data_IF_426068863274
#
_entry.id   IF_426068863274
#
_cell.length_a   1.000
_cell.length_b   1.000
_cell.length_c   1.000
_cell.angle_alpha   90.00
_cell.angle_beta   90.00
_cell.angle_gamma   90.00
#
_symmetry.space_group_name_H-M   'P 1'
#
loop_
_entity.id
_entity.type
_entity.pdbx_description
1 polymer ?
#
# COMPACT_ATOMS: atom_id res chain seq x y z
N UNK A 1 -14.39 1.47 -15.46
CA UNK A 1 -12.96 1.54 -16.16
C UNK A 1 -12.13 1.08 -15.56
N UNK A 2 -11.29 -0.21 -15.64
CA UNK A 2 -9.95 -0.78 -15.20
C UNK A 2 -9.05 -0.05 -16.64
N UNK A 3 -8.29 1.16 -15.85
CA UNK A 3 -7.55 1.43 -16.35
C UNK A 3 -5.97 0.74 -16.02
N UNK A 4 -5.39 -0.05 -17.31
CA UNK A 4 -4.49 -1.17 -17.62
C UNK A 4 -3.30 0.11 -17.40
N UNK A 5 -2.86 -0.01 -16.50
CA UNK A 5 -1.51 0.90 -16.73
C UNK A 5 -0.55 -0.40 -16.76
N UNK A 6 0.49 -0.33 -18.14
CA UNK A 6 1.41 -1.75 -18.12
C UNK A 6 2.19 -1.43 -16.47
N UNK A 7 2.16 -2.17 -15.74
CA UNK A 7 3.62 -2.70 -15.00
C UNK A 7 3.77 -3.94 -14.26
N UNK A 8 4.46 -4.34 -14.41
CA UNK A 8 4.53 -5.84 -13.92
C UNK A 8 4.87 -6.29 -12.77
N UNK A 9 4.31 -5.13 -11.80
CA UNK A 9 3.57 -5.55 -10.34
C UNK A 9 1.76 -5.86 -10.10
N UNK A 10 1.78 -6.96 -9.36
CA UNK A 10 0.38 -7.59 -9.54
C UNK A 10 -0.56 -7.07 -8.58
N UNK A 11 -2.12 -6.75 -8.94
CA UNK A 11 -2.70 -5.14 -8.39
C UNK A 11 -3.18 -6.07 -7.11
N UNK A 12 -3.47 -5.41 -6.12
CA UNK A 12 -3.99 -5.63 -4.72
C UNK A 12 -5.19 -4.68 -4.86
N UNK A 13 -6.16 -4.94 -4.52
CA UNK A 13 -7.60 -4.47 -4.26
C UNK A 13 -8.48 -4.93 -2.86
N UNK A 14 -8.88 -4.40 -1.89
CA UNK A 14 -9.55 -4.35 -1.18
C UNK A 14 -10.43 -3.27 -0.38
N UNK A 15 -11.79 -3.62 0.24
CA UNK A 15 -12.29 -2.53 1.09
C UNK A 15 -11.54 -2.35 2.26
N UNK A 16 -11.54 -0.54 2.87
CA UNK A 16 -11.58 0.00 4.10
C UNK A 16 -12.57 1.11 4.35
N UNK A 17 -12.41 1.25 5.56
CA UNK A 17 -13.47 2.30 5.82
C UNK A 17 -12.84 3.78 5.13
N UNK A 18 -13.91 4.61 5.21
CA UNK A 18 -13.67 5.44 4.64
C UNK A 18 -12.99 6.69 5.67
N UNK A 19 -13.28 6.94 6.56
CA UNK A 19 -12.18 7.87 7.51
C UNK A 19 -10.88 7.38 7.29
N UNK A 20 -10.47 5.53 7.71
CA UNK A 20 -9.36 5.27 7.24
C UNK A 20 -8.54 5.68 5.81
N UNK A 21 -8.98 6.07 4.85
CA UNK A 21 -8.68 6.08 3.78
C UNK A 21 -8.67 7.21 3.25
N UNK A 22 -9.39 8.37 3.93
CA UNK A 22 -9.06 9.51 3.81
C UNK A 22 -7.32 10.11 4.57
N UNK A 23 -7.76 9.35 5.75
CA UNK A 23 -6.21 9.33 6.72
C UNK A 23 -4.88 8.85 5.71
N UNK A 24 -5.00 7.86 5.03
CA UNK A 24 -3.95 7.46 4.49
C UNK A 24 -3.58 8.64 3.16
N UNK A 25 -4.36 8.81 2.56
CA UNK A 25 -4.83 9.93 1.26
C UNK A 25 -3.77 11.24 2.00
N UNK A 26 -3.96 11.50 3.02
CA UNK A 26 -3.53 12.64 4.09
C UNK A 26 -1.54 12.27 3.77
N UNK A 27 -2.41 11.07 4.62
CA UNK A 27 -0.40 10.81 5.49
C UNK A 27 0.48 10.37 3.65
N UNK A 28 -0.40 9.98 3.13
CA UNK A 28 0.48 9.63 1.68
C UNK A 28 0.90 10.86 1.12
N UNK A 29 -0.04 12.06 0.82
CA UNK A 29 0.28 13.32 0.53
C UNK A 29 2.00 14.27 1.23
N UNK A 30 1.33 13.69 2.79
CA UNK A 30 2.75 14.51 3.80
C UNK A 30 3.70 13.95 3.35
N UNK A 31 4.08 12.56 2.95
CA UNK A 31 5.41 11.84 3.07
C UNK A 31 5.74 12.20 1.07
N UNK A 32 5.09 13.03 0.50
CA UNK A 32 4.87 13.54 -1.49
C UNK A 32 5.62 12.00 -1.83
N UNK A 33 4.14 11.52 -1.48
CA UNK A 33 4.15 9.85 -2.32
C UNK A 33 2.52 9.96 -2.74
N UNK A 34 2.41 9.04 -3.80
CA UNK A 34 1.10 8.07 -4.42
C UNK A 34 0.80 7.01 -3.20
N UNK A 35 -0.44 6.99 -2.70
CA UNK A 35 -1.15 6.21 -1.89
C UNK A 35 -0.45 4.91 -2.07
N UNK A 36 -0.33 4.31 -3.51
CA UNK A 36 0.11 3.16 -4.19
C UNK A 36 1.42 2.37 -3.40
N UNK A 37 2.56 3.84 -3.77
CA UNK A 37 3.44 3.45 -3.07
C UNK A 37 3.69 3.78 -1.82
N UNK A 38 3.05 4.57 -0.73
CA UNK A 38 2.71 3.96 0.17
C UNK A 38 2.71 2.89 1.45
N UNK A 39 1.30 2.26 0.21
CA UNK A 39 1.18 1.01 0.67
C UNK A 39 2.12 -0.35 0.51
N UNK A 40 3.16 0.05 -0.46
CA UNK A 40 3.53 -1.38 -0.59
C UNK A 40 5.14 -0.94 0.08
N UNK A 41 5.11 0.26 0.48
CA UNK A 41 6.44 0.48 1.34
C UNK A 41 5.95 -0.54 2.53
N UNK A 42 4.60 -0.01 3.46
CA UNK A 42 3.98 -0.58 4.54
C UNK A 42 3.79 -1.91 4.45
N UNK A 43 3.67 -2.93 3.49
CA UNK A 43 3.38 -4.60 3.18
C UNK A 43 5.09 -4.07 3.46
N UNK A 44 5.59 -4.50 2.67
CA UNK A 44 6.61 -4.81 2.55
C UNK A 44 7.25 -4.81 3.92
N UNK A 45 7.69 -3.50 4.69
CA UNK A 45 8.10 -3.45 6.35
C UNK A 45 7.21 -4.27 7.11
N UNK A 46 6.27 -4.97 6.75
CA UNK A 46 5.24 -6.13 7.28
C UNK A 46 5.97 -7.06 7.36
N UNK A 47 5.98 -8.08 5.79
CA UNK A 47 6.69 -9.00 5.35
C UNK A 47 7.89 -9.26 5.66
N UNK A 48 8.63 -8.48 5.57
CA UNK A 48 10.23 -8.27 6.00
C UNK A 48 10.47 -8.25 7.37
N UNK A 49 9.38 -8.03 8.57
CA UNK A 49 9.92 -8.27 9.83
C UNK A 49 9.16 -9.36 9.72
N UNK A 50 8.05 -10.01 9.46
CA UNK A 50 7.48 -11.91 9.56
C UNK A 50 8.56 -12.83 8.91
N UNK A 51 9.31 -12.23 7.80
CA UNK A 51 10.47 -13.36 7.49
C UNK A 51 11.51 -13.21 8.54
N UNK A 52 12.17 -12.05 9.43
CA UNK A 52 12.72 -11.94 10.49
C UNK A 52 12.45 -13.03 11.37
N UNK A 53 11.08 -12.54 12.06
CA UNK A 53 10.54 -13.87 12.82
C UNK A 53 10.36 -15.10 12.53
N UNK A 54 10.71 -15.54 11.43
CA UNK A 54 10.33 -17.06 11.14
C UNK A 54 8.78 -17.09 11.02
N UNK A 55 7.90 -16.31 10.41
CA UNK A 55 6.52 -16.14 10.40
C UNK A 55 6.22 -16.84 8.92
N UNK A 56 6.55 -16.44 8.17
CA UNK A 56 6.77 -16.67 6.55
C UNK A 56 8.40 -17.32 5.73
#
# INVERSE_FOLDING_TARGET
MIFDVPTDKSRVATYIEEELKQKLEKLAALEDRSVSNFLERLIKQVVDQAEREGRI
#
